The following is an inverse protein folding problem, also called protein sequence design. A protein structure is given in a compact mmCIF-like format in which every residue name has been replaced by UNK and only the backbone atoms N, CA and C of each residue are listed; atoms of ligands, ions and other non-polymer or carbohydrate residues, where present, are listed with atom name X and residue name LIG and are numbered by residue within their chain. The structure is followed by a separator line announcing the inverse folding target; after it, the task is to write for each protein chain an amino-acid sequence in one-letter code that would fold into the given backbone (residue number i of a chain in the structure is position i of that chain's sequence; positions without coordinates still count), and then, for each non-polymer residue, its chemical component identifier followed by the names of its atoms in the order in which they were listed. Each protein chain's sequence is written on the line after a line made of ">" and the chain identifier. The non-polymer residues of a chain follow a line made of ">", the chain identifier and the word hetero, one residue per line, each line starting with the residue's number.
data_IF_890997334013
#
_entry.id   IF_890997334013
#
_cell.length_a   1.000
_cell.length_b   1.000
_cell.length_c   1.000
_cell.angle_alpha   90.00
_cell.angle_beta   90.00
_cell.angle_gamma   90.00
#
_symmetry.space_group_name_H-M   'P 1'
#
loop_
_entity.id
_entity.type
_entity.pdbx_description
1 polymer ?
#
# COMPACT_ATOMS: atom_id res chain seq x y z
N UNK A 1 7.63 41.26 14.94
CA UNK A 1 7.97 40.65 13.54
C UNK A 1 8.08 39.70 13.00
N UNK A 2 7.36 39.32 12.45
CA UNK A 2 6.54 38.27 11.82
C UNK A 2 6.94 38.34 10.31
N UNK A 3 7.68 37.28 10.24
CA UNK A 3 8.62 37.18 8.55
C UNK A 3 7.50 36.09 8.01
N UNK A 4 6.89 37.19 6.73
CA UNK A 4 5.50 36.73 5.89
C UNK A 4 6.93 36.26 4.99
N UNK A 5 6.85 34.62 5.18
CA UNK A 5 7.64 33.77 4.15
C UNK A 5 6.48 33.92 2.88
N UNK A 6 6.46 34.47 1.81
CA UNK A 6 5.94 34.43 0.72
C UNK A 6 5.96 33.28 -0.01
N UNK A 7 4.74 32.24 -0.30
CA UNK A 7 5.41 30.98 -0.93
C UNK A 7 5.51 31.17 -2.37
N UNK A 8 6.73 30.81 -2.57
CA UNK A 8 7.62 30.81 -3.48
C UNK A 8 7.14 29.73 -5.29
N UNK A 9 5.91 30.58 -5.43
CA UNK A 9 5.39 29.70 -6.99
C UNK A 9 6.56 28.72 -7.79
N UNK A 10 6.58 27.92 -7.44
CA UNK A 10 7.87 27.06 -8.50
C UNK A 10 7.23 26.87 -9.47
N UNK A 11 7.28 27.30 -10.69
CA UNK A 11 6.74 27.34 -12.07
C UNK A 11 7.67 26.05 -12.83
N UNK A 12 7.65 25.03 -12.16
CA UNK A 12 8.15 23.30 -12.59
C UNK A 12 7.45 22.88 -14.15
N UNK A 13 7.29 23.90 -15.26
CA UNK A 13 7.16 23.30 -16.50
C UNK A 13 7.67 21.87 -16.50
N UNK A 14 6.93 20.70 -16.66
CA UNK A 14 7.67 19.37 -16.45
C UNK A 14 7.53 19.27 -17.78
N UNK A 15 8.88 18.83 -18.46
CA UNK A 15 9.11 18.57 -20.11
C UNK A 15 9.21 17.30 -20.53
N UNK A 16 7.63 17.06 -20.87
CA UNK A 16 7.33 15.84 -21.31
C UNK A 16 8.01 15.01 -22.03
N UNK A 17 9.10 15.82 -23.09
CA UNK A 17 9.51 15.32 -23.83
C UNK A 17 10.87 14.36 -23.48
N UNK A 18 11.22 14.52 -21.79
CA UNK A 18 12.15 13.62 -21.37
C UNK A 18 11.77 12.27 -21.01
N UNK A 19 11.25 11.67 -22.02
CA UNK A 19 11.01 10.24 -21.51
C UNK A 19 12.14 9.14 -21.24
N UNK A 20 12.11 8.65 -19.94
CA UNK A 20 12.67 7.44 -19.21
C UNK A 20 12.80 6.85 -20.47
N UNK A 21 14.69 5.92 -20.61
CA UNK A 21 14.59 5.11 -21.63
C UNK A 21 13.96 3.54 -21.14
N UNK A 22 12.86 2.81 -22.38
CA UNK A 22 12.33 2.07 -22.11
C UNK A 22 12.92 0.88 -22.10
N UNK A 23 13.24 0.02 -20.95
CA UNK A 23 14.01 -1.50 -20.57
C UNK A 23 13.26 -2.48 -21.48
N UNK A 24 11.76 -2.10 -21.58
CA UNK A 24 11.33 -3.11 -22.17
C UNK A 24 10.78 -2.81 -23.73
N UNK A 25 11.14 -2.12 -24.41
CA UNK A 25 11.25 -1.54 -26.14
C UNK A 25 11.36 -2.45 -26.98
N UNK A 26 11.54 -3.72 -26.73
CA UNK A 26 11.45 -5.05 -27.93
C UNK A 26 10.61 -6.03 -26.79
N UNK A 27 9.99 -5.52 -25.89
CA UNK A 27 9.28 -6.98 -24.68
C UNK A 27 7.81 -7.25 -26.02
N UNK A 28 7.23 -8.18 -25.84
CA UNK A 28 6.10 -8.71 -26.77
C UNK A 28 5.15 -8.28 -25.86
N UNK A 29 4.89 -7.12 -25.64
CA UNK A 29 3.61 -7.04 -24.65
C UNK A 29 1.74 -7.71 -25.06
N UNK A 30 1.76 -7.91 -26.42
CA UNK A 30 0.50 -8.30 -26.27
C UNK A 30 0.64 -9.59 -25.77
N UNK A 31 1.66 -10.85 -26.21
CA UNK A 31 1.53 -11.94 -25.90
C UNK A 31 1.84 -12.02 -23.88
N UNK A 32 2.50 -11.03 -23.71
CA UNK A 32 2.60 -10.65 -22.05
C UNK A 32 1.05 -10.67 -21.52
N UNK A 33 0.56 -9.72 -22.12
CA UNK A 33 -1.07 -9.47 -21.66
C UNK A 33 -1.85 -10.74 -21.62
N UNK A 34 -1.73 -11.23 -22.81
CA UNK A 34 -2.59 -12.55 -22.55
C UNK A 34 -2.07 -13.92 -22.03
N UNK A 35 -0.73 -14.01 -21.99
CA UNK A 35 -0.73 -15.28 -20.75
C UNK A 35 -0.72 -14.50 -19.07
N UNK A 36 -0.20 -13.38 -19.23
CA UNK A 36 -0.74 -13.40 -17.74
C UNK A 36 -2.28 -13.51 -17.19
N UNK A 37 -3.11 -12.42 -18.07
CA UNK A 37 -4.58 -12.97 -17.78
C UNK A 37 -4.90 -14.65 -17.13
N UNK A 38 -4.20 -15.46 -18.16
CA UNK A 38 -4.51 -16.41 -17.92
C UNK A 38 -4.14 -17.34 -16.57
N UNK A 39 -2.93 -16.59 -16.07
CA UNK A 39 -2.34 -17.10 -14.97
C UNK A 39 -3.07 -16.69 -13.71
N UNK A 40 -3.52 -15.16 -13.82
CA UNK A 40 -4.74 -14.62 -12.99
C UNK A 40 -6.32 -15.45 -12.97
N UNK A 41 -6.84 -15.81 -14.09
CA UNK A 41 -7.64 -16.26 -13.77
C UNK A 41 -7.86 -18.07 -13.47
N UNK A 42 -6.57 -18.36 -13.58
CA UNK A 42 -6.07 -19.65 -13.34
C UNK A 42 -6.37 -19.81 -11.61
N UNK A 43 -5.35 -18.79 -11.10
CA UNK A 43 -5.27 -18.56 -9.37
C UNK A 43 -6.40 -18.05 -8.91
N UNK A 44 -7.18 -17.20 -9.48
CA UNK A 44 -8.82 -16.99 -8.77
C UNK A 44 -9.77 -17.90 -8.92
N UNK A 45 -9.45 -19.28 -9.26
CA UNK A 45 -10.88 -20.13 -9.68
C UNK A 45 -10.20 -20.92 -8.51
N UNK A 46 -8.68 -20.89 -7.91
CA UNK A 46 -8.36 -21.62 -7.27
C UNK A 46 -7.53 -22.99 -7.88
N UNK A 47 -7.19 -22.42 -9.07
CA UNK A 47 -6.71 -23.92 -10.44
C UNK A 47 -5.13 -23.28 -10.63
N UNK A 48 -4.13 -22.88 -9.93
CA UNK A 48 -3.02 -22.24 -10.72
C UNK A 48 -2.14 -22.67 -11.32
N UNK A 49 -2.27 -22.60 -12.92
CA UNK A 49 -0.99 -22.93 -13.97
C UNK A 49 0.29 -23.11 -13.05
N UNK A 50 0.38 -21.48 -12.93
CA UNK A 50 1.86 -21.35 -12.00
C UNK A 50 0.93 -20.30 -11.15
N UNK A 51 2.64 -19.99 -10.18
CA UNK A 51 2.22 -18.78 -9.40
C UNK A 51 2.38 -17.26 -9.85
N UNK A 52 1.51 -16.20 -9.88
CA UNK A 52 1.50 -14.95 -10.04
C UNK A 52 2.86 -14.16 -9.56
N UNK A 53 3.76 -13.25 -10.54
CA UNK A 53 4.61 -12.85 -9.93
C UNK A 53 4.29 -11.39 -10.13
N UNK A 54 4.70 -10.47 -8.65
CA UNK A 54 4.08 -9.14 -8.57
C UNK A 54 5.09 -8.45 -8.23
N UNK A 55 5.42 -6.49 -8.17
CA UNK A 55 6.38 -6.20 -7.66
C UNK A 55 5.19 -4.68 -6.59
N UNK A 56 5.06 -4.58 -5.74
CA UNK A 56 4.67 -3.71 -5.14
C UNK A 56 5.49 -2.86 -5.04
N UNK A 57 5.15 -1.85 -6.12
CA UNK A 57 5.95 -0.42 -6.10
C UNK A 57 4.80 0.69 -5.81
N UNK A 58 5.48 1.99 -5.63
CA UNK A 58 4.56 2.88 -5.39
C UNK A 58 5.88 4.03 -5.78
N UNK A 59 5.45 5.37 -5.90
CA UNK A 59 6.11 6.82 -6.01
C UNK A 59 6.87 6.75 -5.47
N UNK A 60 7.87 6.31 -4.10
CA UNK A 60 8.60 6.41 -3.72
C UNK A 60 9.92 5.59 -4.78
N UNK A 61 9.79 4.76 -5.59
CA UNK A 61 10.76 4.10 -5.78
C UNK A 61 11.04 4.98 -6.98
N UNK A 62 9.99 5.43 -7.81
CA UNK A 62 10.27 6.18 -8.87
C UNK A 62 11.01 7.55 -8.60
N UNK A 63 10.29 8.61 -7.24
CA UNK A 63 10.89 9.84 -6.85
C UNK A 63 12.32 9.26 -6.13
N UNK A 64 12.78 8.10 -5.75
CA UNK A 64 13.99 8.44 -5.49
C UNK A 64 15.16 8.06 -6.34
N UNK A 65 14.25 7.58 -7.22
CA UNK A 65 15.68 6.83 -8.25
C UNK A 65 15.99 8.24 -9.32
N UNK A 66 17.47 8.38 -9.03
CA UNK A 66 17.73 10.00 -9.99
C UNK A 66 17.93 9.77 -11.53
N UNK A 67 17.61 8.61 -11.77
CA UNK A 67 17.37 7.93 -13.20
C UNK A 67 16.18 8.03 -13.98
N UNK A 68 15.00 8.00 -12.94
CA UNK A 68 13.56 8.14 -13.35
C UNK A 68 13.02 9.68 -12.90
N UNK A 69 13.40 10.13 -12.02
CA UNK A 69 13.46 11.48 -11.46
C UNK A 69 14.65 12.63 -11.77
N UNK A 70 14.67 12.49 -13.01
CA UNK A 70 16.23 13.26 -13.44
C UNK A 70 15.90 15.10 -13.02
N UNK A 71 14.88 15.58 -12.45
CA UNK A 71 14.25 16.67 -12.40
C UNK A 71 14.34 16.72 -10.69
N UNK A 72 14.44 15.92 -10.21
CA UNK A 72 14.92 15.87 -8.77
C UNK A 72 13.15 16.54 -8.28
N UNK A 73 12.31 16.16 -8.60
CA UNK A 73 10.67 16.49 -8.05
C UNK A 73 11.09 15.97 -6.37
N UNK A 74 10.78 16.96 -5.83
CA UNK A 74 10.74 16.38 -3.96
C UNK A 74 9.17 15.89 -3.90
N UNK A 75 8.95 15.26 -2.31
CA UNK A 75 7.94 14.83 -2.12
C UNK A 75 7.24 16.38 -1.22
N UNK A 76 8.15 17.00 -0.56
CA UNK A 76 7.06 18.93 -0.76
C UNK A 76 6.43 19.01 -1.75
N UNK A 77 7.23 19.52 -3.34
CA UNK A 77 6.84 19.75 -4.61
C UNK A 77 5.78 18.34 -5.19
N UNK A 78 5.92 17.33 -4.95
CA UNK A 78 4.89 16.85 -5.23
C UNK A 78 3.40 16.37 -4.30
N UNK A 79 3.44 16.88 -3.14
CA UNK A 79 2.28 16.77 -2.01
C UNK A 79 1.91 18.50 -2.14
N UNK A 80 2.31 19.43 -2.53
CA UNK A 80 1.96 20.94 -2.55
C UNK A 80 1.62 21.22 -4.01
N UNK A 81 1.67 20.91 -4.50
CA UNK A 81 1.18 20.75 -6.37
C UNK A 81 0.14 20.30 -6.69
N UNK A 82 -0.95 19.93 -7.09
CA UNK A 82 -1.39 19.30 -8.22
C UNK A 82 -0.94 18.91 -9.42
N UNK A 83 -0.89 19.46 -10.08
CA UNK A 83 0.18 19.71 -11.33
C UNK A 83 1.21 18.73 -11.34
N UNK A 84 2.05 19.09 -9.89
CA UNK A 84 3.74 18.44 -9.96
C UNK A 84 2.78 17.13 -10.16
N UNK A 85 1.96 16.53 -8.92
CA UNK A 85 1.41 15.09 -8.48
C UNK A 85 0.95 14.46 -10.04
N UNK A 86 0.34 15.12 -10.73
CA UNK A 86 -0.83 14.48 -11.73
C UNK A 86 0.48 14.25 -12.54
N UNK A 87 1.32 15.14 -13.12
CA UNK A 87 2.58 14.20 -14.04
C UNK A 87 3.45 13.47 -13.35
N UNK A 88 3.50 13.59 -11.99
CA UNK A 88 4.71 12.53 -11.60
C UNK A 88 4.09 11.29 -11.75
N UNK A 89 2.60 11.29 -11.32
CA UNK A 89 1.85 9.73 -11.13
C UNK A 89 1.74 9.37 -12.93
N UNK A 90 1.30 10.03 -13.33
CA UNK A 90 1.24 9.79 -15.35
C UNK A 90 2.68 9.04 -15.38
N UNK A 91 3.77 9.80 -15.17
CA UNK A 91 5.21 9.37 -15.91
C UNK A 91 5.68 7.84 -14.54
N UNK A 92 5.12 8.07 -13.44
CA UNK A 92 5.47 6.71 -13.13
C UNK A 92 4.80 5.54 -13.15
N UNK A 93 3.85 5.80 -13.42
CA UNK A 93 2.52 4.63 -14.15
C UNK A 93 3.63 4.04 -15.39
N UNK A 94 4.02 5.35 -16.43
CA UNK A 94 4.14 4.91 -17.34
C UNK A 94 5.91 4.26 -17.18
N UNK A 95 6.34 4.50 -16.35
CA UNK A 95 7.76 4.14 -16.28
C UNK A 95 7.96 2.92 -15.49
N UNK A 96 6.76 2.05 -14.58
CA UNK A 96 6.11 0.91 -14.03
C UNK A 96 5.94 -0.17 -15.09
N UNK A 97 5.18 0.30 -16.04
CA UNK A 97 4.27 -0.70 -17.25
C UNK A 97 6.12 -0.76 -18.92
N UNK A 98 6.60 0.07 -18.58
CA UNK A 98 7.76 0.24 -19.44
C UNK A 98 9.34 -0.38 -19.36
N UNK A 99 9.48 -0.60 -17.67
CA UNK A 99 10.68 -1.18 -16.86
C UNK A 99 10.48 -2.18 -15.94
N UNK A 100 9.28 -2.40 -15.65
CA UNK A 100 9.29 -3.64 -14.59
C UNK A 100 8.62 -4.82 -15.34
N UNK A 101 9.08 -5.67 -15.03
CA UNK A 101 8.82 -7.57 -15.48
C UNK A 101 8.03 -8.00 -14.39
N UNK A 102 6.64 -8.06 -14.79
CA UNK A 102 6.24 -8.70 -13.40
C UNK A 102 4.45 -9.06 -14.31
N UNK A 103 3.41 -9.82 -13.57
CA UNK A 103 2.36 -10.61 -14.27
C UNK A 103 1.03 -9.28 -14.10
N UNK A 104 1.41 -8.27 -14.13
CA UNK A 104 0.49 -7.33 -14.67
C UNK A 104 0.32 -6.80 -16.18
N UNK A 105 -0.57 -5.97 -16.14
CA UNK A 105 -0.70 -5.45 -17.86
C UNK A 105 0.28 -4.99 -17.48
N UNK A 106 1.07 -4.72 -19.08
CA UNK A 106 2.33 -4.16 -19.70
C UNK A 106 2.10 -3.34 -20.88
N UNK A 107 3.04 -2.42 -21.29
CA UNK A 107 2.99 -1.36 -22.32
C UNK A 107 1.95 -0.48 -22.38
N UNK A 108 1.53 0.12 -23.62
CA UNK A 108 0.67 1.17 -23.71
C UNK A 108 -0.69 1.02 -23.17
N UNK A 109 -1.45 1.23 -22.04
CA UNK A 109 -3.11 0.55 -21.98
C UNK A 109 -3.73 1.52 -22.51
N UNK A 110 -4.83 1.12 -22.21
CA UNK A 110 -6.30 1.59 -23.10
C UNK A 110 -6.24 2.84 -22.48
N UNK A 111 -6.31 3.04 -21.09
CA UNK A 111 -6.38 4.14 -20.50
C UNK A 111 -5.65 4.33 -19.56
N UNK A 112 -5.13 5.84 -19.00
CA UNK A 112 -4.17 5.66 -17.54
C UNK A 112 -5.61 5.96 -16.43
N UNK A 113 -5.48 4.88 -15.46
CA UNK A 113 -5.93 4.83 -14.31
C UNK A 113 -5.35 4.86 -13.06
N UNK A 114 -5.34 6.45 -12.36
CA UNK A 114 -4.82 6.80 -11.11
C UNK A 114 -5.52 7.61 -10.15
N UNK A 115 -5.04 8.18 -8.66
CA UNK A 115 -5.63 9.03 -8.18
C UNK A 115 -4.45 9.62 -7.07
N UNK A 116 -4.84 10.53 -6.60
CA UNK A 116 -3.98 11.62 -5.46
C UNK A 116 -3.62 10.39 -4.83
N UNK A 117 -2.07 10.59 -4.65
CA UNK A 117 -1.54 9.36 -3.57
C UNK A 117 -0.78 10.48 -1.95
N UNK A 118 -1.20 10.60 -1.14
CA UNK A 118 -0.80 11.49 -0.19
C UNK A 118 -0.02 10.51 0.68
N UNK A 119 0.95 9.02 0.33
CA UNK A 119 1.54 8.44 1.00
C UNK A 119 0.86 8.03 2.37
N UNK A 120 1.30 7.98 3.49
CA UNK A 120 0.65 6.60 4.58
C UNK A 120 0.74 8.00 5.62
N UNK A 121 0.74 8.96 5.19
CA UNK A 121 0.37 10.00 6.70
C UNK A 121 -0.58 11.07 6.63
N UNK A 122 -1.39 10.27 5.51
CA UNK A 122 -2.72 11.05 5.56
C UNK A 122 -3.86 10.60 6.74
N UNK A 123 -3.81 9.73 7.13
CA UNK A 123 -4.66 9.42 8.57
C UNK A 123 -4.13 10.46 10.21
N UNK A 124 -3.20 10.40 10.34
CA UNK A 124 -2.63 11.04 11.53
C UNK A 124 -2.54 12.72 10.97
N UNK A 125 -2.48 13.01 9.88
CA UNK A 125 -2.76 14.43 9.56
C UNK A 125 -4.09 14.61 9.10
N UNK A 126 -4.87 13.97 8.87
CA UNK A 126 -6.12 13.81 9.23
C UNK A 126 -6.63 14.14 10.60
N UNK A 127 -6.27 13.63 11.52
CA UNK A 127 -6.39 13.97 13.04
C UNK A 127 -5.87 14.78 13.69
N UNK A 128 -4.71 15.79 12.53
CA UNK A 128 -4.51 16.97 12.84
C UNK A 128 -3.09 17.08 13.41
N UNK A 129 -2.03 15.94 13.08
CA UNK A 129 -1.09 16.06 13.39
C UNK A 129 0.05 16.63 12.15
N UNK A 130 0.83 17.56 12.22
CA UNK A 130 1.57 18.26 11.54
C UNK A 130 2.44 17.12 10.76
N UNK A 131 2.33 17.67 9.43
CA UNK A 131 3.29 17.02 8.50
C UNK A 131 4.71 17.64 8.05
N UNK A 132 5.59 16.11 8.32
CA UNK A 132 7.39 16.84 8.41
C UNK A 132 7.54 16.74 6.84
N UNK A 133 8.50 17.34 6.25
CA UNK A 133 8.93 16.88 5.18
C UNK A 133 10.39 16.57 5.40
N UNK A 134 10.94 15.62 4.87
CA UNK A 134 12.74 15.19 5.00
C UNK A 134 13.03 15.12 3.73
N UNK A 135 14.49 15.48 3.95
CA UNK A 135 15.33 15.00 2.69
C UNK A 135 15.67 14.07 2.78
N UNK A 136 15.52 13.29 1.31
CA UNK A 136 15.76 12.02 0.96
C UNK A 136 14.46 10.76 2.20
N UNK A 137 13.80 11.35 2.16
CA UNK A 137 12.39 10.34 3.01
C UNK A 137 11.29 10.78 2.44
N UNK A 138 10.54 9.74 2.73
CA UNK A 138 9.10 10.06 2.10
C UNK A 138 8.60 11.00 3.39
N UNK A 139 7.21 12.05 3.56
CA UNK A 139 6.63 12.98 4.56
C UNK A 139 5.96 11.60 5.08
N UNK A 140 6.46 12.30 6.75
CA UNK A 140 5.31 11.66 7.68
C UNK A 140 5.26 12.72 8.44
N UNK A 141 3.95 12.00 9.73
CA UNK A 141 3.64 13.04 10.78
C UNK A 141 4.59 12.50 11.91
N UNK A 142 4.44 13.35 13.10
CA UNK A 142 4.99 13.16 14.30
C UNK A 142 3.79 12.76 15.30
N UNK A 143 3.90 12.36 16.50
CA UNK A 143 3.10 11.82 17.15
C UNK A 143 2.31 12.81 17.78
N UNK A 144 1.85 13.78 17.31
CA UNK A 144 1.51 15.20 18.46
C UNK A 144 0.94 15.31 19.28
N UNK A 145 -0.11 14.21 19.72
CA UNK A 145 -0.74 13.66 20.56
C UNK A 145 0.06 12.70 21.97
N UNK A 146 1.02 12.62 21.76
CA UNK A 146 1.99 11.53 22.82
C UNK A 146 1.40 12.47 24.31
N UNK A 147 1.35 13.27 24.66
CA UNK A 147 1.76 14.24 26.05
C UNK A 147 0.00 14.32 26.29
N UNK A 148 -0.69 13.78 25.69
CA UNK A 148 -2.14 13.79 26.14
C UNK A 148 -2.58 13.54 24.80
N UNK A 149 -3.01 12.22 25.21
CA UNK A 149 -3.61 11.74 23.97
C UNK A 149 -5.33 11.70 23.71
N UNK A 150 -6.11 12.18 24.88
CA UNK A 150 -7.60 12.38 25.02
C UNK A 150 -8.05 14.03 23.76
N UNK A 151 -6.72 14.62 24.37
CA UNK A 151 -7.01 16.00 22.80
C UNK A 151 -7.56 15.78 21.36
N UNK A 152 -7.17 14.51 20.95
CA UNK A 152 -7.60 13.81 19.94
C UNK A 152 -9.22 14.12 19.71
N UNK A 153 -10.03 14.12 20.93
CA UNK A 153 -11.09 13.53 20.82
C UNK A 153 -12.53 14.98 21.05
N UNK A 154 -11.56 16.12 21.84
CA UNK A 154 -11.96 16.90 22.10
C UNK A 154 -12.88 17.67 21.02
N UNK A 155 -12.53 17.66 19.99
CA UNK A 155 -13.16 18.82 18.60
C UNK A 155 -14.40 17.49 18.22
N UNK A 156 -14.31 16.15 18.78
CA UNK A 156 -15.23 15.39 18.19
C UNK A 156 -14.90 14.42 16.94
N UNK A 157 -15.18 13.55 16.33
CA UNK A 157 -14.85 13.08 15.10
C UNK A 157 -14.56 14.01 14.00
N UNK A 158 -13.59 14.12 13.22
CA UNK A 158 -12.78 15.00 12.29
C UNK A 158 -13.77 15.02 11.22
N UNK A 159 -14.16 16.11 10.46
CA UNK A 159 -15.17 16.23 8.92
C UNK A 159 -14.20 14.88 8.01
N UNK A 160 -15.00 14.08 7.35
CA UNK A 160 -14.60 13.50 6.91
C UNK A 160 -13.69 14.06 5.03
N UNK A 161 -14.41 15.40 5.10
CA UNK A 161 -13.63 16.24 3.78
C UNK A 161 -13.11 17.70 4.58
N UNK A 162 -12.17 17.67 5.51
CA UNK A 162 -11.88 18.53 6.43
C UNK A 162 -10.49 18.16 6.31
N UNK A 163 -9.37 19.57 7.15
CA UNK A 163 -8.41 19.23 6.98
C UNK A 163 -7.21 18.56 5.97
N UNK A 164 -6.51 17.71 5.86
CA UNK A 164 -6.09 16.83 5.09
C UNK A 164 -7.00 16.42 3.49
N UNK A 165 -8.00 15.66 4.37
CA UNK A 165 -8.73 15.47 3.09
C UNK A 165 -9.37 16.39 2.35
N UNK A 166 -9.76 17.53 2.87
CA UNK A 166 -10.04 18.77 1.87
C UNK A 166 -9.02 19.06 0.69
N UNK A 167 -7.92 18.94 1.20
CA UNK A 167 -6.78 18.89 0.28
C UNK A 167 -6.78 17.83 -0.90
N UNK A 168 -6.97 16.94 0.04
CA UNK A 168 -7.06 15.61 -1.32
C UNK A 168 -8.38 15.68 -2.07
N UNK A 169 -9.31 15.66 -1.95
CA UNK A 169 -10.53 16.46 -2.26
C UNK A 169 -10.97 17.61 -3.60
N UNK A 170 -9.90 18.43 -3.11
CA UNK A 170 -9.10 19.49 -4.11
C UNK A 170 -8.51 18.85 -5.31
N UNK A 171 -7.30 17.95 -4.84
CA UNK A 171 -6.32 17.29 -6.08
C UNK A 171 -7.61 16.28 -6.69
N UNK A 172 -8.21 15.77 -5.96
CA UNK A 172 -9.04 14.54 -6.88
C UNK A 172 -10.19 15.46 -8.26
N UNK A 173 -10.49 16.64 -7.54
CA UNK A 173 -11.51 17.73 -8.62
C UNK A 173 -10.44 18.23 -9.85
N UNK A 174 -9.18 18.50 -9.38
CA UNK A 174 -8.25 19.27 -9.79
C UNK A 174 -8.20 18.03 -11.03
N UNK A 175 -7.67 16.59 -10.29
CA UNK A 175 -7.50 15.58 -11.82
C UNK A 175 -8.71 15.45 -12.56
N UNK A 176 -9.59 15.44 -11.85
CA UNK A 176 -11.11 15.41 -12.79
C UNK A 176 -10.79 16.27 -14.07
N UNK A 177 -10.49 17.35 -13.59
CA UNK A 177 -10.63 18.56 -14.91
C UNK A 177 -9.59 18.23 -15.68
N UNK A 178 -8.34 17.99 -15.24
CA UNK A 178 -7.21 17.53 -16.20
C UNK A 178 -7.97 16.33 -17.69
N UNK A 179 -8.29 15.35 -16.09
CA UNK A 179 -8.31 14.36 -17.16
C UNK A 179 -9.09 14.58 -17.99
N UNK A 180 -10.62 15.39 -17.84
CA UNK A 180 -11.22 15.54 -19.10
C UNK A 180 -10.77 16.43 -20.14
N UNK A 181 -9.72 16.88 -20.46
CA UNK A 181 -8.93 18.05 -21.06
C UNK A 181 -8.01 17.47 -22.06
N UNK A 182 -7.37 16.54 -21.03
CA UNK A 182 -6.15 15.97 -22.01
C UNK A 182 -6.12 14.07 -22.17
N UNK A 183 -4.81 14.05 -22.49
CA UNK A 183 -4.46 12.68 -22.85
C UNK A 183 -3.18 12.74 -22.66
N UNK A 184 -2.66 11.70 -22.35
CA UNK A 184 -1.42 10.95 -21.66
C UNK A 184 -0.85 9.86 -23.12
N UNK A 185 0.04 9.95 -23.95
CA UNK A 185 0.30 8.93 -24.68
C UNK A 185 -0.80 8.45 -25.78
N UNK A 186 -1.79 9.92 -26.30
CA UNK A 186 -2.84 9.63 -27.10
C UNK A 186 -4.09 8.35 -26.57
N UNK A 187 -3.60 8.57 -24.74
CA UNK A 187 -4.86 7.55 -24.32
C UNK A 187 -5.45 8.33 -23.18
N UNK A 188 -6.80 8.67 -23.01
CA UNK A 188 -7.68 8.85 -22.13
C UNK A 188 -7.29 8.90 -20.47
N UNK A 189 -7.57 9.68 -19.40
CA UNK A 189 -7.13 9.20 -18.46
C UNK A 189 -8.48 9.39 -17.31
N UNK A 190 -8.09 8.30 -16.46
CA UNK A 190 -9.77 7.71 -15.70
C UNK A 190 -8.76 8.05 -14.36
N UNK A 191 -9.75 9.53 -13.29
CA UNK A 191 -9.57 9.72 -11.88
C UNK A 191 -9.81 8.71 -11.22
N UNK A 192 -9.62 7.80 -10.38
CA UNK A 192 -10.25 6.94 -8.96
C UNK A 192 -9.76 8.23 -7.82
N UNK A 193 -11.15 7.52 -7.06
CA UNK A 193 -11.52 7.73 -5.46
C UNK A 193 -9.93 7.99 -5.31
N UNK A 194 -9.43 8.77 -4.50
CA UNK A 194 -8.24 9.04 -3.61
C UNK A 194 -8.16 8.04 -2.52
N UNK A 195 -7.64 6.97 -2.62
CA UNK A 195 -6.65 5.94 -1.02
C UNK A 195 -7.10 6.95 0.09
N UNK A 196 -6.57 7.90 0.40
CA UNK A 196 -6.68 8.63 1.70
C UNK A 196 -8.18 8.66 1.62
N UNK A 197 -9.00 8.68 1.37
CA UNK A 197 -10.38 8.99 1.80
C UNK A 197 -10.87 6.89 1.51
N UNK A 198 -10.54 6.24 1.26
CA UNK A 198 -10.81 4.88 1.19
C UNK A 198 -10.18 4.00 1.73
N UNK A 199 -8.54 4.15 2.49
CA UNK A 199 -8.11 3.13 2.95
C UNK A 199 -8.09 3.34 4.43
N UNK A 200 -7.49 2.82 5.24
CA UNK A 200 -6.75 2.84 6.50
C UNK A 200 -5.83 2.01 6.54
N UNK A 201 -4.52 2.92 7.46
CA UNK A 201 -3.99 1.57 8.41
C UNK A 201 -5.06 1.62 9.70
N UNK A 202 -4.60 0.10 10.99
CA UNK A 202 -5.79 -0.02 11.37
C UNK A 202 -5.25 0.77 12.42
N UNK A 203 -6.40 0.39 13.27
CA UNK A 203 -6.32 1.56 14.13
C UNK A 203 -5.56 1.67 15.32
N UNK A 204 -4.83 0.18 15.66
CA UNK A 204 -3.58 -0.16 16.73
C UNK A 204 -2.32 1.22 16.07
N UNK A 205 -2.17 0.67 14.50
CA UNK A 205 -1.03 1.47 13.93
C UNK A 205 -1.62 2.92 13.81
N UNK A 206 -2.61 3.89 13.56
CA UNK A 206 -3.34 4.84 13.58
C UNK A 206 -2.87 5.36 15.11
N UNK A 207 -2.91 4.30 16.07
CA UNK A 207 -3.11 5.18 17.51
C UNK A 207 -1.47 5.40 17.86
N UNK A 208 -0.57 3.79 17.56
CA UNK A 208 1.03 4.45 17.14
C UNK A 208 1.55 6.02 16.79
N UNK A 209 0.70 5.84 15.19
CA UNK A 209 1.19 7.22 14.79
C UNK A 209 0.59 8.87 15.84
N UNK A 210 -0.47 8.43 15.90
CA UNK A 210 -1.33 9.72 16.93
C UNK A 210 -0.37 10.15 18.50
N UNK A 211 0.12 8.83 19.01
CA UNK A 211 0.82 8.94 20.51
C UNK A 211 2.08 8.82 20.79
N UNK A 212 2.45 8.13 19.90
CA UNK A 212 3.91 7.27 20.04
C UNK A 212 3.55 5.96 20.01
N UNK A 213 4.43 4.94 19.93
CA UNK A 213 3.98 3.44 20.37
C UNK A 213 4.53 2.94 21.81
N UNK A 214 5.43 3.80 22.13
CA UNK A 214 5.85 3.17 23.27
C UNK A 214 4.29 3.39 24.51
N UNK A 215 3.92 4.86 24.41
CA UNK A 215 2.69 4.84 24.90
C UNK A 215 1.22 4.06 24.78
N UNK A 216 1.51 3.40 23.98
CA UNK A 216 0.35 2.31 23.10
C UNK A 216 0.59 0.90 23.44
N UNK A 217 2.01 0.87 23.86
CA UNK A 217 2.45 -0.48 24.43
C UNK A 217 2.46 -0.34 26.15
N UNK A 218 2.70 0.58 26.56
CA UNK A 218 2.50 0.82 27.51
C UNK A 218 1.06 0.77 28.27
N UNK A 219 -0.05 1.32 27.56
CA UNK A 219 -1.46 1.53 27.87
C UNK A 219 -2.04 0.54 27.70
N UNK A 220 -1.94 -0.65 26.92
CA UNK A 220 -2.43 -1.65 26.26
C UNK A 220 -2.27 -2.58 27.71
N UNK A 221 -1.16 -2.71 28.25
CA UNK A 221 -0.66 -3.68 29.70
C UNK A 221 -1.28 -2.87 31.30
N UNK A 222 -1.21 -1.38 31.00
CA UNK A 222 -1.46 -0.77 32.34
C UNK A 222 -2.77 0.28 32.47
N UNK A 223 -3.18 0.61 31.16
CA UNK A 223 -4.62 1.39 31.27
C UNK A 223 -5.42 1.05 30.04
N UNK A 224 -5.83 -0.55 30.08
CA UNK A 224 -6.49 -0.94 28.82
C UNK A 224 -7.77 -0.36 28.35
N UNK A 225 -8.63 0.12 29.27
CA UNK A 225 -10.29 0.70 29.29
C UNK A 225 -9.43 2.28 28.92
N UNK A 226 -8.48 3.06 29.39
CA UNK A 226 -8.05 4.40 28.46
C UNK A 226 -7.70 4.06 27.01
N UNK A 227 -6.70 2.99 26.39
CA UNK A 227 -6.10 3.03 25.34
C UNK A 227 -7.44 2.23 24.44
N UNK A 228 -8.96 1.26 24.83
CA UNK A 228 -10.39 1.22 24.57
C UNK A 228 -10.60 2.09 24.15
N UNK A 229 -10.61 2.94 24.68
CA UNK A 229 -11.40 4.47 24.45
C UNK A 229 -11.17 5.16 22.94
N UNK A 230 -9.75 5.04 22.82
CA UNK A 230 -8.72 5.88 21.96
C UNK A 230 -9.45 5.35 20.74
N UNK A 231 -9.01 3.84 21.15
CA UNK A 231 -8.88 2.70 19.54
C UNK A 231 -10.75 3.00 19.13
N UNK A 232 -11.33 3.21 19.80
CA UNK A 232 -12.85 3.26 19.75
C UNK A 232 -13.20 4.10 18.73
N UNK A 233 -12.94 5.72 19.67
CA UNK A 233 -13.06 6.73 17.96
C UNK A 233 -12.26 6.82 17.39
N UNK A 234 -10.97 6.33 17.07
CA UNK A 234 -9.91 6.14 15.59
C UNK A 234 -11.05 5.31 15.00
N UNK A 235 -11.33 4.06 15.22
CA UNK A 235 -12.42 2.99 14.51
C UNK A 235 -13.49 3.99 13.93
N UNK A 236 -14.30 4.83 15.20
CA UNK A 236 -15.56 5.22 14.43
C UNK A 236 -15.31 6.28 13.72
N UNK A 237 -13.92 7.03 13.69
CA UNK A 237 -13.77 8.08 12.84
C UNK A 237 -13.53 7.61 11.27
N UNK A 238 -12.82 6.51 11.32
CA UNK A 238 -12.08 5.72 10.21
C UNK A 238 -13.32 5.24 9.16
N UNK A 239 -14.56 4.41 10.45
CA UNK A 239 -15.69 4.38 9.62
C UNK A 239 -16.55 5.65 8.75
N UNK A 240 -16.71 6.61 9.44
CA UNK A 240 -17.33 8.03 8.66
C UNK A 240 -16.75 8.60 7.85
N UNK A 241 -15.26 8.63 7.85
CA UNK A 241 -14.57 9.13 6.72
C UNK A 241 -14.40 7.93 5.55
N UNK A 242 -14.41 6.97 5.50
CA UNK A 242 -14.30 5.71 4.61
C UNK A 242 -15.81 5.50 4.13
N UNK A 243 -17.09 5.75 4.70
CA UNK A 243 -18.47 5.49 4.28
C UNK A 243 -18.59 7.13 3.64
N UNK A 244 -17.94 8.70 4.15
CA UNK A 244 -18.66 8.96 3.64
C UNK A 244 -17.83 9.41 2.11
N UNK A 245 -16.48 8.86 1.95
CA UNK A 245 -15.67 8.64 0.79
C UNK A 245 -16.01 7.71 -0.39
N UNK A 246 -16.43 6.58 0.34
CA UNK A 246 -17.55 5.20 -0.53
C UNK A 246 -18.57 5.98 -1.32
N UNK A 247 -19.72 7.01 -0.76
CA UNK A 247 -20.67 7.61 -0.90
C UNK A 247 -20.25 8.74 -1.91
N UNK A 248 -19.63 9.44 -1.58
CA UNK A 248 -18.86 10.42 -2.75
C UNK A 248 -18.60 9.24 -3.97
N UNK A 249 -18.17 8.43 -4.32
CA UNK A 249 -17.32 7.79 -5.17
C UNK A 249 -18.52 6.66 -5.72
N UNK A 250 -19.82 6.53 -5.41
CA UNK A 250 -21.23 5.50 -5.83
C UNK A 250 -20.32 4.32 -5.36
N UNK A 251 -19.84 4.03 -4.27
CA UNK A 251 -19.32 2.46 -4.02
C UNK A 251 -20.32 1.87 -3.21
N UNK A 252 -20.69 0.83 -3.17
CA UNK A 252 -21.02 0.41 -2.41
C UNK A 252 -20.40 0.02 -0.88
N UNK A 253 -21.58 -0.42 0.32
CA UNK A 253 -20.98 -0.49 1.18
C UNK A 253 -22.30 -1.72 1.82
N UNK A 254 -21.49 -3.15 2.33
CA UNK A 254 -20.36 -3.59 2.12
C UNK A 254 -19.98 -4.33 0.63
N UNK A 255 -18.49 -4.63 0.33
CA UNK A 255 -18.13 -4.93 -0.91
C UNK A 255 -17.70 -6.28 -0.71
N UNK A 256 -17.57 -7.16 -1.87
CA UNK A 256 -17.13 -8.40 -1.71
C UNK A 256 -15.23 -8.05 -1.26
N UNK A 257 -14.97 -7.25 -1.38
CA UNK A 257 -13.46 -6.84 -1.41
C UNK A 257 -12.88 -5.45 -0.64
N UNK A 258 -11.84 -5.71 0.51
CA UNK A 258 -12.10 -4.61 1.46
C UNK A 258 -10.60 -5.36 2.26
N UNK A 259 -9.85 -3.94 2.33
CA UNK A 259 -8.26 -4.38 2.99
C UNK A 259 -7.98 -3.52 3.60
N UNK A 260 -6.90 -3.48 4.54
CA UNK A 260 -6.15 -2.00 5.49
C UNK A 260 -5.04 -3.13 5.84
N UNK A 261 -3.86 -2.34 6.65
CA UNK A 261 -2.62 -2.73 7.42
C UNK A 261 -2.82 -2.26 8.30
N UNK A 262 -2.52 -2.93 9.35
CA UNK A 262 -2.21 -2.66 11.04
C UNK A 262 -0.88 -3.42 11.15
N UNK A 263 0.25 -2.68 11.12
CA UNK A 263 1.84 -3.48 11.02
C UNK A 263 2.17 -3.50 12.73
N UNK A 264 1.97 -2.67 13.24
CA UNK A 264 2.17 -1.90 14.81
C UNK A 264 1.13 -3.07 15.45
N UNK A 265 0.60 -3.93 15.76
CA UNK A 265 0.45 -5.42 16.08
C UNK A 265 1.54 -6.20 15.90
N UNK A 266 2.54 -6.52 15.38
CA UNK A 266 4.17 -7.07 15.27
C UNK A 266 4.79 -6.82 16.68
N UNK A 267 4.20 -5.34 17.53
CA UNK A 267 4.98 -5.22 18.89
C UNK A 267 3.89 -6.39 19.66
N UNK A 268 2.33 -6.28 19.61
CA UNK A 268 2.05 -7.11 20.96
C UNK A 268 1.80 -8.61 20.70
N UNK A 269 1.37 -9.14 21.75
CA UNK A 269 1.24 -10.76 21.89
C UNK A 269 -0.37 -11.23 21.28
N UNK A 270 -0.27 -12.02 21.26
CA UNK A 270 -1.47 -12.82 20.19
C UNK A 270 -2.91 -12.38 21.04
N UNK A 271 -2.48 -12.63 22.37
CA UNK A 271 -3.15 -12.84 23.49
C UNK A 271 -4.01 -11.12 23.44
N UNK A 272 -3.47 -10.62 23.79
CA UNK A 272 -2.96 -9.14 23.93
C UNK A 272 -4.21 -8.45 22.71
N UNK A 273 -3.50 -9.06 21.28
CA UNK A 273 -4.00 -8.60 19.87
C UNK A 273 -5.97 -8.99 19.94
N UNK A 274 -6.27 -10.44 20.34
CA UNK A 274 -7.23 -10.90 20.80
C UNK A 274 -8.21 -10.07 21.53
N UNK A 275 -7.60 -10.08 22.69
CA UNK A 275 -8.56 -8.82 23.67
C UNK A 275 -8.45 -7.35 23.18
N UNK A 276 -7.40 -6.70 23.11
CA UNK A 276 -7.62 -5.52 22.90
C UNK A 276 -8.00 -4.88 21.15
N UNK A 277 -7.01 -5.42 20.37
CA UNK A 277 -7.19 -4.80 18.97
C UNK A 277 -8.20 -5.39 18.12
N UNK A 278 -8.56 -6.89 18.27
CA UNK A 278 -9.18 -7.85 17.75
C UNK A 278 -11.14 -7.11 17.00
N UNK A 279 -11.55 -6.36 18.36
CA UNK A 279 -12.79 -6.69 18.38
C UNK A 279 -12.81 -4.70 17.22
N UNK A 280 -12.13 -3.85 17.52
CA UNK A 280 -11.97 -2.80 16.19
C UNK A 280 -11.81 -3.40 14.73
N UNK A 281 -10.93 -4.33 14.68
CA UNK A 281 -9.94 -4.81 13.12
C UNK A 281 -11.69 -5.43 12.84
N UNK A 282 -12.44 -5.96 13.84
CA UNK A 282 -13.92 -6.90 13.26
C UNK A 282 -15.03 -5.73 12.79
N UNK A 283 -15.29 -4.72 13.88
CA UNK A 283 -15.83 -3.90 12.83
C UNK A 283 -15.73 -3.11 11.78
N UNK A 284 -14.26 -2.69 11.45
CA UNK A 284 -14.38 -1.99 9.94
C UNK A 284 -14.64 -3.35 8.95
N UNK A 285 -14.32 -4.85 8.72
CA UNK A 285 -14.44 -5.36 8.24
C UNK A 285 -15.98 -5.57 7.80
N UNK A 286 -16.56 -5.78 9.60
CA UNK A 286 -18.39 -6.60 9.24
C UNK A 286 -18.56 -5.10 8.61
N UNK A 287 -18.45 -3.81 8.65
CA UNK A 287 -18.64 -2.65 7.70
C UNK A 287 -18.43 -2.57 6.34
N UNK A 288 -17.12 -2.58 5.94
CA UNK A 288 -17.15 -2.77 4.93
C UNK A 288 -16.59 -3.78 3.67
N UNK A 289 -16.62 -5.37 4.54
CA UNK A 289 -16.28 -6.10 3.58
C UNK A 289 -17.68 -7.76 3.81
N UNK A 290 -18.14 -7.84 3.37
CA UNK A 290 -18.59 -8.99 3.26
C UNK A 290 -17.61 -10.16 3.68
N UNK A 291 -18.45 -11.40 3.61
CA UNK A 291 -17.58 -12.61 4.37
C UNK A 291 -16.70 -13.03 3.22
N UNK A 292 -16.33 -12.69 2.35
CA UNK A 292 -15.67 -12.75 1.40
C UNK A 292 -14.94 -11.73 0.42
N UNK A 293 -13.46 -11.81 0.39
CA UNK A 293 -12.57 -11.03 0.10
C UNK A 293 -11.91 -10.37 1.50
N UNK A 294 -11.77 -10.73 2.66
CA UNK A 294 -11.15 -10.20 3.42
C UNK A 294 -9.61 -10.21 3.33
N UNK A 295 -8.73 -9.37 3.28
CA UNK A 295 -7.52 -9.14 3.09
C UNK A 295 -6.92 -8.04 4.04
N UNK A 296 -5.60 -8.39 4.47
CA UNK A 296 -4.55 -7.72 5.07
C UNK A 296 -3.36 -7.88 4.91
N UNK A 297 -2.73 -6.48 4.90
CA UNK A 297 -0.90 -6.29 4.89
C UNK A 297 -0.50 -6.30 6.33
N UNK A 298 0.51 -6.83 6.33
CA UNK A 298 1.45 -7.34 7.73
C UNK A 298 2.73 -7.10 7.41
N UNK A 299 3.41 -5.97 7.78
CA UNK A 299 4.57 -5.27 8.20
C UNK A 299 5.53 -6.07 8.95
N UNK A 300 6.77 -6.83 9.09
CA UNK A 300 7.63 -7.10 9.93
C UNK A 300 6.86 -8.20 10.31
N UNK A 301 7.43 -8.81 12.00
CA UNK A 301 7.11 -10.06 12.37
C UNK A 301 5.64 -10.30 12.78
N UNK A 302 4.56 -10.27 11.80
CA UNK A 302 3.03 -10.12 12.33
C UNK A 302 2.98 -12.12 12.24
N UNK A 303 3.47 -12.55 11.74
CA UNK A 303 2.72 -14.32 11.71
C UNK A 303 2.29 -14.79 12.74
N UNK A 304 2.32 -14.75 14.01
CA UNK A 304 1.99 -15.20 15.45
C UNK A 304 0.06 -14.61 14.93
N UNK A 305 0.05 -14.15 14.40
CA UNK A 305 -1.07 -13.21 14.83
C UNK A 305 -1.85 -14.45 13.31
N UNK A 306 -1.84 -14.52 12.59
CA UNK A 306 -2.05 -14.87 11.38
C UNK A 306 -3.43 -15.87 11.02
N UNK A 307 -3.37 -16.91 12.20
CA UNK A 307 -3.95 -17.78 12.43
C UNK A 307 -5.29 -17.59 13.33
N UNK A 308 -5.11 -16.46 14.18
CA UNK A 308 -6.14 -16.14 14.72
C UNK A 308 -6.84 -15.07 14.02
N UNK A 309 -6.39 -14.43 12.70
CA UNK A 309 -6.81 -13.46 11.80
C UNK A 309 -7.86 -14.21 11.28
N UNK A 310 -7.38 -15.22 10.13
CA UNK A 310 -8.35 -16.38 9.47
C UNK A 310 -9.47 -17.18 10.15
N UNK A 311 -8.90 -17.29 11.65
CA UNK A 311 -9.98 -17.85 12.29
C UNK A 311 -11.22 -17.16 12.95
N UNK A 312 -10.69 -15.74 13.27
CA UNK A 312 -11.42 -14.91 14.06
C UNK A 312 -11.98 -13.84 13.31
N UNK A 313 -11.57 -13.44 12.24
CA UNK A 313 -11.80 -12.17 10.87
C UNK A 313 -12.36 -12.87 9.69
N UNK A 314 -12.43 -14.32 9.71
CA UNK A 314 -12.09 -14.87 8.18
C UNK A 314 -11.06 -14.03 6.94
N UNK A 315 -10.24 -13.53 7.27
CA UNK A 315 -9.28 -13.00 6.57
C UNK A 315 -8.97 -14.37 5.48
N UNK A 316 -8.76 -13.87 4.42
CA UNK A 316 -8.52 -15.11 3.07
C UNK A 316 -7.30 -14.55 2.29
N UNK A 317 -6.88 -13.85 2.50
CA UNK A 317 -5.51 -13.03 1.80
C UNK A 317 -4.58 -12.42 3.23
N UNK A 318 -3.49 -12.74 2.90
CA UNK A 318 -2.44 -12.09 3.53
C UNK A 318 -1.52 -11.59 2.60
N UNK A 319 -1.02 -10.31 3.02
CA UNK A 319 0.38 -9.25 2.24
C UNK A 319 1.14 -9.78 3.59
N UNK A 320 2.42 -10.38 2.95
CA UNK A 320 3.11 -10.34 4.43
C UNK A 320 4.76 -9.90 4.40
N UNK A 321 4.97 -9.12 5.53
CA UNK A 321 6.05 -8.72 5.71
C UNK A 321 7.15 -9.59 5.90
N UNK A 322 8.11 -10.04 6.69
CA UNK A 322 9.14 -10.21 7.30
C UNK A 322 9.68 -10.32 8.77
N UNK A 323 10.65 -11.10 9.23
CA UNK A 323 11.06 -12.63 8.30
C UNK A 323 9.66 -13.91 8.42
N UNK A 324 9.66 -14.43 7.19
CA UNK A 324 8.42 -15.57 7.71
C UNK A 324 8.73 -17.12 7.19
N UNK A 325 8.36 -17.52 7.48
CA UNK A 325 8.51 -19.32 7.36
C UNK A 325 7.23 -19.74 6.64
N UNK A 326 7.33 -19.64 5.43
CA UNK A 326 6.34 -19.65 4.37
C UNK A 326 5.48 -20.97 3.95
N UNK A 327 6.66 -22.15 4.41
CA UNK A 327 6.39 -23.47 4.59
C UNK A 327 5.24 -23.61 5.37
N UNK A 328 5.84 -23.37 7.09
CA UNK A 328 5.54 -23.27 7.99
C UNK A 328 3.89 -22.86 8.28
N UNK A 329 3.92 -21.64 7.62
CA UNK A 329 2.60 -20.45 7.52
C UNK A 329 1.73 -21.31 6.34
N UNK A 330 2.14 -22.02 5.31
CA UNK A 330 0.78 -22.64 4.55
C UNK A 330 0.67 -23.95 5.13
N UNK A 331 0.91 -24.76 6.30
CA UNK A 331 1.03 -25.67 6.93
C UNK A 331 -0.49 -25.20 7.93
N UNK A 332 -0.26 -24.34 8.59
CA UNK A 332 -1.00 -23.76 9.64
C UNK A 332 -2.31 -22.94 9.04
N UNK A 333 -1.87 -21.92 7.80
CA UNK A 333 -3.24 -21.80 7.12
C UNK A 333 -4.03 -22.35 6.33
N UNK A 334 -3.67 -23.49 5.75
CA UNK A 334 -4.34 -24.12 4.41
C UNK A 334 -4.39 -23.64 3.24
N UNK A 335 -4.29 -24.80 2.49
CA UNK A 335 -3.91 -24.17 0.85
C UNK A 335 -4.96 -23.14 0.04
N UNK A 336 -6.19 -22.90 0.71
CA UNK A 336 -7.19 -21.74 -0.12
C UNK A 336 -6.58 -20.57 0.62
N UNK A 337 -6.19 -20.54 1.16
CA UNK A 337 -5.67 -19.13 2.12
C UNK A 337 -4.30 -18.62 1.00
N UNK A 338 -5.24 -17.17 0.79
CA UNK A 338 -4.02 -16.40 0.07
C UNK A 338 -2.51 -16.20 0.08
N UNK A 339 -1.45 -16.45 0.00
CA UNK A 339 -0.34 -15.56 1.04
C UNK A 339 0.58 -15.21 -0.16
N UNK A 340 0.77 -13.69 -0.02
CA UNK A 340 1.57 -12.81 -0.89
C UNK A 340 2.63 -12.50 -0.58
N UNK A 341 4.26 -12.82 -0.93
CA UNK A 341 5.15 -12.39 0.23
C UNK A 341 6.18 -13.24 -1.39
N UNK A 342 7.89 -13.05 -0.18
CA UNK A 342 8.79 -13.60 -1.36
C UNK A 342 10.48 -12.94 -0.65
N UNK A 343 10.97 -12.94 -1.17
CA UNK A 343 12.74 -12.65 -0.65
C UNK A 343 12.34 -11.14 0.09
N UNK A 344 13.00 -10.67 1.35
CA UNK A 344 12.77 -9.93 1.93
C UNK A 344 13.70 -8.72 0.87
N UNK A 345 12.73 -7.39 0.98
CA UNK A 345 13.35 -5.85 0.29
C UNK A 345 14.55 -5.93 0.17
N UNK A 346 15.28 -5.65 1.34
CA UNK A 346 16.89 -5.48 1.57
C UNK A 346 17.55 -6.54 0.79
N UNK A 347 17.39 -7.82 0.94
CA UNK A 347 18.33 -8.58 -0.12
C UNK A 347 17.91 -8.61 -1.39
N UNK A 348 16.55 -8.19 -1.24
CA UNK A 348 16.68 -8.20 -2.86
C UNK A 348 16.97 -6.94 -3.19
N UNK A 349 17.63 -5.65 -2.62
CA UNK A 349 18.49 -4.67 -3.16
C UNK A 349 19.51 -4.67 -3.20
N UNK A 350 20.35 -5.84 -2.36
CA UNK A 350 21.47 -6.09 -2.07
C UNK A 350 22.05 -7.30 -2.63
N UNK A 351 21.24 -7.95 -2.68
CA UNK A 351 21.52 -9.17 -3.18
C UNK A 351 22.37 -9.37 -5.10
N UNK A 352 23.18 -10.70 -5.39
CA UNK A 352 23.03 -10.95 -6.64
C UNK A 352 22.05 -11.25 -7.17
N UNK A 353 21.68 -11.32 -8.33
CA UNK A 353 20.88 -12.37 -9.30
C UNK A 353 20.54 -13.74 -9.05
N UNK A 354 21.90 -14.01 -9.06
CA UNK A 354 22.14 -15.61 -8.59
C UNK A 354 21.62 -15.62 -6.85
N UNK A 355 21.64 -15.44 -6.06
CA UNK A 355 21.42 -15.31 -4.82
C UNK A 355 20.01 -15.20 -4.95
N UNK A 356 19.02 -14.60 -5.26
CA UNK A 356 17.73 -14.04 -5.27
C UNK A 356 16.92 -15.00 -6.18
N UNK A 357 17.83 -15.94 -7.12
CA UNK A 357 17.35 -17.29 -7.59
C UNK A 357 17.05 -17.84 -6.61
N UNK A 358 18.09 -18.35 -5.93
CA UNK A 358 18.42 -19.47 -4.58
C UNK A 358 17.25 -19.21 -3.68
N UNK A 359 16.78 -17.58 -3.16
CA UNK A 359 16.00 -17.44 -1.99
C UNK A 359 14.96 -17.74 -2.61
N UNK A 360 14.26 -17.23 -4.14
CA UNK A 360 13.02 -17.86 -4.39
C UNK A 360 12.56 -19.24 -4.53
N UNK A 361 14.09 -20.04 -5.11
CA UNK A 361 14.24 -21.50 -4.83
C UNK A 361 13.66 -22.14 -3.34
N UNK A 362 14.22 -21.65 -2.96
CA UNK A 362 14.12 -21.57 -1.08
C UNK A 362 12.75 -21.82 -0.53
N UNK A 363 12.10 -20.33 -0.86
CA UNK A 363 10.71 -20.18 -0.62
C UNK A 363 9.73 -21.03 -1.19
N UNK A 364 10.10 -21.21 -2.69
CA UNK A 364 8.70 -21.76 -3.38
C UNK A 364 9.12 -23.90 -3.28
N UNK A 365 9.74 -24.16 -2.84
CA UNK A 365 10.17 -25.50 -2.25
C UNK A 365 10.06 -25.76 -1.04
N UNK A 366 9.72 -24.45 -0.02
CA UNK A 366 9.23 -24.30 1.43
C UNK A 366 8.17 -25.73 2.02
N UNK A 367 7.24 -25.72 1.06
CA UNK A 367 5.53 -26.31 0.92
C UNK A 367 4.99 -25.53 0.62
N UNK A 368 5.19 -24.11 0.86
CA UNK A 368 4.36 -23.15 0.50
C UNK A 368 3.29 -23.14 -0.74
N UNK A 369 3.45 -23.92 -2.02
CA UNK A 369 2.81 -24.72 -2.88
C UNK A 369 2.01 -26.01 -2.63
N UNK A 370 2.72 -26.51 -1.33
CA UNK A 370 1.64 -27.85 -1.52
C UNK A 370 0.41 -27.84 -1.05
N UNK A 371 -0.23 -29.11 -1.86
CA UNK A 371 -1.82 -28.90 -2.10
C UNK A 371 -2.11 -28.26 -2.76
N UNK A 372 -1.41 -27.27 -3.56
CA UNK A 372 -2.07 -26.18 -4.58
C UNK A 372 -2.50 -25.15 -4.19
N UNK A 373 -1.79 -24.54 -3.01
CA UNK A 373 -1.86 -23.54 -1.99
C UNK A 373 -1.45 -22.75 -2.91
N UNK A 374 -2.21 -21.40 -2.81
CA UNK A 374 -2.76 -20.29 -3.35
C UNK A 374 -1.34 -19.27 -2.80
N UNK A 375 -0.32 -19.00 -3.55
CA UNK A 375 0.97 -17.85 -3.51
C UNK A 375 0.64 -17.25 -4.68
N UNK A 376 1.55 -15.88 -3.75
CA UNK A 376 1.52 -15.06 -5.00
C UNK A 376 3.18 -14.05 -4.88
N UNK A 377 4.00 -14.52 -5.39
CA UNK A 377 5.27 -14.06 -5.50
C UNK A 377 5.30 -12.83 -5.48
N UNK A 378 5.68 -11.80 -4.66
CA UNK A 378 6.04 -10.34 -4.76
C UNK A 378 7.61 -10.60 -3.81
N UNK A 379 8.17 -9.18 -3.29
CA UNK A 379 8.81 -8.94 -1.75
C UNK A 379 7.80 -8.40 -0.92
N UNK A 380 8.70 -9.25 -0.05
CA UNK A 380 8.18 -9.43 1.54
C UNK A 380 7.70 -7.30 1.96
N UNK A 381 7.41 -6.74 1.02
CA UNK A 381 6.88 -5.28 1.37
C UNK A 381 6.50 -4.20 -0.04
N UNK A 382 6.83 -3.02 0.05
CA UNK A 382 7.17 -2.37 -1.05
C UNK A 382 8.86 -2.08 -1.62
N UNK A 383 8.69 -2.60 -2.68
CA UNK A 383 9.67 -2.30 -3.26
C UNK A 383 10.61 -1.21 -2.57
N UNK A 384 11.97 -1.51 -2.09
CA UNK A 384 12.81 -0.67 -1.44
C UNK A 384 13.67 0.30 -2.98
N UNK A 385 13.66 1.20 -2.88
CA UNK A 385 14.10 2.63 -3.89
C UNK A 385 15.29 1.97 -3.85
N UNK A 386 16.20 2.22 -5.15
CA UNK A 386 17.45 1.94 -5.87
C UNK A 386 17.81 0.34 -5.88
N UNK A 387 16.27 -0.95 -5.83
CA UNK A 387 16.39 -1.45 -6.25
C UNK A 387 17.14 -2.28 -7.26
N UNK A 388 18.21 -2.57 -7.79
CA UNK A 388 18.60 -2.71 -9.06
C UNK A 388 17.20 -4.05 -9.73
N UNK A 389 17.01 -3.42 -11.16
CA UNK A 389 15.90 -3.85 -11.57
C UNK A 389 16.49 -5.09 -12.38
N UNK A 390 17.79 -5.89 -12.56
CA UNK A 390 18.35 -6.97 -13.20
C UNK A 390 17.98 -7.87 -11.57
N UNK A 391 17.73 -7.23 -10.40
CA UNK A 391 17.59 -8.23 -9.54
C UNK A 391 15.47 -8.79 -9.26
N UNK A 392 14.57 -7.49 -9.69
CA UNK A 392 13.50 -7.59 -9.85
C UNK A 392 13.14 -8.70 -10.89
N UNK A 393 14.24 -9.03 -12.23
CA UNK A 393 14.32 -9.65 -13.14
C UNK A 393 14.35 -11.04 -13.23
N UNK A 394 15.76 -11.35 -12.25
CA UNK A 394 15.99 -12.72 -11.64
C UNK A 394 15.11 -13.12 -10.26
N UNK A 395 13.83 -12.45 -9.41
CA UNK A 395 12.85 -13.14 -9.37
C UNK A 395 11.66 -13.28 -9.83
N UNK A 396 11.45 -12.68 -11.23
CA UNK A 396 10.33 -12.41 -12.05
C UNK A 396 10.67 -13.91 -12.44
N UNK A 397 11.75 -14.22 -13.34
CA UNK A 397 12.20 -15.35 -14.26
C UNK A 397 12.42 -16.49 -13.25
N UNK A 398 13.00 -16.63 -11.92
CA UNK A 398 13.22 -17.50 -11.07
C UNK A 398 11.56 -18.36 -10.62
N UNK A 399 10.99 -17.33 -10.59
CA UNK A 399 8.84 -17.52 -9.88
C UNK A 399 8.68 -18.33 -11.33
N UNK A 400 8.97 -17.62 -12.60
CA UNK A 400 8.08 -18.55 -13.65
C UNK A 400 8.50 -19.94 -14.04
N UNK A 401 9.96 -19.95 -13.22
CA UNK A 401 10.21 -21.18 -13.92
C UNK A 401 10.58 -22.58 -12.76
N UNK A 402 10.18 -22.08 -11.61
CA UNK A 402 9.90 -22.86 -10.40
C UNK A 402 8.68 -23.06 -9.28
N UNK A 403 7.74 -21.69 -10.09
CA UNK A 403 6.81 -21.69 -9.51
C UNK A 403 5.45 -22.54 -9.89
N UNK A 404 5.41 -23.96 -11.05
CA UNK A 404 4.48 -25.00 -11.74
C UNK A 404 3.96 -25.40 -10.71
#
# INVERSE_FOLDING_TARGET
>A
MESQIKPVRIDVKVNMTNLIPDRLANFDFAKHNAEQRLVWDSFRRGEPTRIPIVLGTNTRYFMFDPAANPERITFQAYSENPDVMFDAALRFQRWNRFNLLQDAELGLPERWDFAPDFQNYYEAAWFGCAIHYFDGQVPDTLPDFADAPERVMEKGIPDPFGGLMARILDYYEHFCQRAAKETYLGRPIRVGIPWGGLGTDGPFTVACNLFGPTFVCEAIAAEPERLHRLLDFITEATIVRITAWRKLGGMPTPQDWFWFADDSIAMISTPMYREHVLPFHRRIYDKFATNQGRFIHLCGDSTRHFKTLRDELNIQSFDTGFPVDFGALRRELGPKIQIHGGPHIEFLRTATPVAIREEVRRILHSGVLDNGGLFVLREGNNLAPLTPLVNTEAMYHAGRELGN
#
